data_IF_261456826725
#
_entry.id   IF_261456826725
#
_cell.length_a   1.000
_cell.length_b   1.000
_cell.length_c   1.000
_cell.angle_alpha   90.00
_cell.angle_beta   90.00
_cell.angle_gamma   90.00
#
_symmetry.space_group_name_H-M   'P 1'
#
loop_
_entity.id
_entity.type
_entity.pdbx_description
1 polymer ?
#
# COMPACT_ATOMS: atom_id res chain seq x y z
N UNK A 1 5.61 4.50 7.75
CA UNK A 1 4.55 4.24 7.00
C UNK A 1 3.90 5.63 6.43
N UNK A 2 4.33 6.23 5.16
CA UNK A 2 3.42 7.39 4.90
C UNK A 2 2.18 6.88 4.18
N UNK A 3 1.25 7.32 4.94
CA UNK A 3 0.23 7.50 3.94
C UNK A 3 -0.03 8.73 3.52
N UNK A 4 -0.76 8.96 2.07
CA UNK A 4 -0.45 10.16 1.49
C UNK A 4 -2.10 10.01 1.76
N UNK A 5 -2.75 11.44 2.05
CA UNK A 5 -4.43 11.61 1.97
C UNK A 5 -4.66 11.67 0.46
N UNK A 6 -6.08 11.17 0.11
CA UNK A 6 -5.92 11.22 -1.16
C UNK A 6 -7.14 12.41 -1.77
N UNK A 7 -7.53 13.11 -0.87
CA UNK A 7 -8.27 14.23 -1.31
C UNK A 7 -7.73 16.28 -1.48
N UNK A 8 -6.50 15.70 -2.02
CA UNK A 8 -6.88 17.28 -2.37
C UNK A 8 -5.23 17.47 -3.13
N UNK A 9 -4.90 16.35 -3.95
CA UNK A 9 -4.11 16.19 -4.60
C UNK A 9 -4.20 15.49 -6.13
N UNK A 10 -5.02 15.47 -7.34
CA UNK A 10 -5.10 14.62 -8.10
C UNK A 10 -3.83 14.00 -8.18
N UNK A 11 -3.31 12.66 -7.46
CA UNK A 11 -1.78 12.16 -8.09
C UNK A 11 -2.03 11.33 -9.19
N UNK A 12 -1.08 12.48 -10.32
CA UNK A 12 -1.18 11.95 -11.50
C UNK A 12 -1.12 10.61 -11.88
N UNK A 13 -1.01 9.56 -10.88
CA UNK A 13 -1.05 8.19 -11.10
C UNK A 13 -2.14 7.34 -10.71
N UNK A 14 -3.63 7.99 -11.07
CA UNK A 14 -4.64 7.38 -11.48
C UNK A 14 -4.24 6.25 -12.41
N UNK A 15 -3.72 5.45 -12.31
CA UNK A 15 -3.43 4.23 -12.90
C UNK A 15 -5.13 3.76 -13.10
N UNK A 16 -5.67 3.30 -14.39
CA UNK A 16 -6.70 2.82 -14.48
C UNK A 16 -8.34 3.54 -13.97
N UNK A 17 -8.47 4.59 -14.47
CA UNK A 17 -9.91 4.46 -15.29
C UNK A 17 -10.27 4.03 -16.36
N UNK A 18 -10.84 2.59 -16.38
CA UNK A 18 -11.15 1.92 -17.48
C UNK A 18 -11.14 2.80 -19.20
N UNK A 19 -11.12 3.61 -19.30
CA UNK A 19 -11.30 4.84 -20.63
C UNK A 19 -10.16 5.20 -21.26
N UNK A 20 -9.40 4.69 -21.30
CA UNK A 20 -8.01 5.48 -21.82
C UNK A 20 -7.53 4.52 -22.64
N UNK A 21 -6.98 3.09 -22.48
CA UNK A 21 -6.53 2.37 -23.83
C UNK A 21 -6.95 1.39 -24.53
N UNK A 22 -8.28 1.60 -25.38
CA UNK A 22 -8.59 0.94 -26.14
C UNK A 22 -9.44 1.87 -27.16
N UNK A 23 -8.96 2.55 -28.11
CA UNK A 23 -8.96 3.18 -29.06
C UNK A 23 -8.19 3.06 -29.74
N UNK A 24 -7.80 1.84 -30.58
CA UNK A 24 -8.08 1.99 -32.23
C UNK A 24 -7.24 0.25 -32.61
N UNK A 25 -7.84 -0.16 -32.86
CA UNK A 25 -7.61 -1.27 -33.58
C UNK A 25 -8.91 -2.54 -33.81
N UNK A 26 -9.53 -2.94 -34.28
CA UNK A 26 -10.48 -3.85 -34.32
C UNK A 26 -9.88 -5.22 -33.60
N UNK A 27 -10.13 -5.20 -32.11
CA UNK A 27 -9.93 -6.47 -31.22
C UNK A 27 -11.31 -6.85 -31.43
N UNK A 28 -11.59 -8.50 -31.61
CA UNK A 28 -13.31 -8.43 -31.44
C UNK A 28 -13.74 -8.04 -30.32
N UNK A 29 -14.42 -7.59 -29.95
CA UNK A 29 -15.64 -7.28 -28.88
C UNK A 29 -15.89 -8.32 -27.97
N UNK A 30 -15.92 -9.74 -28.24
CA UNK A 30 -15.99 -10.71 -27.70
C UNK A 30 -15.27 -10.92 -26.46
N UNK A 31 -14.09 -10.84 -26.72
CA UNK A 31 -13.00 -10.87 -25.63
C UNK A 31 -12.99 -10.09 -23.84
N UNK A 32 -13.89 -9.17 -24.28
CA UNK A 32 -13.76 -8.10 -23.08
C UNK A 32 -15.15 -8.21 -22.15
N UNK A 33 -15.51 -9.78 -22.00
CA UNK A 33 -16.65 -9.55 -20.70
C UNK A 33 -16.39 -8.46 -19.65
N UNK A 34 -17.41 -7.54 -19.42
CA UNK A 34 -16.85 -6.95 -18.46
C UNK A 34 -17.36 -7.74 -17.10
N UNK A 35 -16.16 -7.71 -16.90
CA UNK A 35 -15.76 -8.80 -15.22
C UNK A 35 -15.87 -7.66 -14.42
N UNK A 36 -16.84 -7.22 -13.15
CA UNK A 36 -16.35 -6.98 -12.58
C UNK A 36 -14.63 -6.76 -11.39
N UNK A 37 -14.72 -5.95 -10.66
CA UNK A 37 -13.05 -5.43 -10.22
C UNK A 37 -13.49 -6.66 -9.23
N UNK A 38 -14.05 -7.13 -8.38
CA UNK A 38 -14.27 -8.27 -7.59
C UNK A 38 -14.39 -9.53 -8.27
N UNK A 39 -15.03 -9.65 -9.37
CA UNK A 39 -14.66 -10.61 -10.28
C UNK A 39 -13.18 -11.32 -11.18
N UNK A 40 -12.52 -9.78 -11.51
CA UNK A 40 -11.26 -9.94 -11.65
C UNK A 40 -10.29 -10.40 -10.14
N UNK A 41 -10.66 -10.10 -9.32
CA UNK A 41 -9.70 -10.51 -7.98
C UNK A 41 -9.71 -12.19 -7.67
N UNK A 42 -11.05 -12.38 -7.97
CA UNK A 42 -11.43 -14.12 -7.73
C UNK A 42 -10.99 -14.65 -8.44
N UNK A 43 -11.04 -14.14 -9.72
CA UNK A 43 -10.40 -15.24 -10.84
C UNK A 43 -8.66 -15.13 -10.96
N UNK A 44 -7.94 -14.45 -10.29
CA UNK A 44 -6.55 -14.50 -9.56
C UNK A 44 -6.39 -15.38 -8.37
N UNK A 45 -6.37 -16.76 -8.99
CA UNK A 45 -6.09 -18.01 -7.63
C UNK A 45 -5.01 -18.86 -8.60
N UNK A 46 -4.05 -19.37 -8.23
CA UNK A 46 -3.44 -20.52 -8.49
C UNK A 46 -4.08 -20.91 -9.41
N UNK A 47 -5.52 -21.42 -8.79
CA UNK A 47 -6.31 -22.38 -9.94
C UNK A 47 -6.35 -22.01 -11.03
N UNK A 48 -6.74 -20.42 -11.06
CA UNK A 48 -7.08 -19.56 -12.71
C UNK A 48 -5.92 -19.59 -12.88
N UNK A 49 -4.66 -19.68 -12.47
CA UNK A 49 -3.67 -19.52 -13.58
C UNK A 49 -2.72 -20.83 -14.34
N UNK A 50 -3.53 -21.85 -13.99
CA UNK A 50 -3.05 -23.34 -14.53
C UNK A 50 -3.43 -23.36 -16.29
N UNK A 51 -4.12 -22.61 -16.43
CA UNK A 51 -4.40 -22.20 -18.14
C UNK A 51 -3.59 -21.17 -18.83
N UNK A 52 -2.79 -20.49 -17.79
CA UNK A 52 -1.79 -19.68 -18.67
C UNK A 52 -0.63 -20.18 -18.86
N UNK A 53 0.04 -19.88 -19.69
CA UNK A 53 1.28 -20.51 -20.92
C UNK A 53 2.38 -20.19 -19.53
N UNK A 54 1.97 -19.16 -18.93
CA UNK A 54 3.43 -19.07 -18.05
C UNK A 54 3.64 -19.59 -16.37
N UNK A 55 2.65 -20.42 -16.53
CA UNK A 55 1.72 -21.51 -15.29
C UNK A 55 3.09 -21.97 -14.22
N UNK A 56 4.09 -22.69 -15.55
CA UNK A 56 5.13 -23.38 -15.02
C UNK A 56 6.66 -22.59 -14.78
N UNK A 57 6.49 -21.22 -14.82
CA UNK A 57 7.43 -20.45 -14.48
C UNK A 57 6.97 -20.27 -13.41
N UNK A 58 5.76 -19.34 -12.84
CA UNK A 58 5.21 -19.04 -12.09
C UNK A 58 5.05 -19.97 -10.68
N UNK A 59 5.31 -21.17 -11.14
CA UNK A 59 4.66 -22.69 -10.06
C UNK A 59 6.38 -22.77 -9.83
N UNK A 60 7.49 -22.56 -10.27
CA UNK A 60 8.92 -22.49 -9.42
C UNK A 60 8.91 -21.16 -8.58
N UNK A 61 8.61 -20.31 -8.81
CA UNK A 61 8.12 -18.85 -7.84
C UNK A 61 7.56 -19.08 -6.77
N UNK A 62 6.48 -19.55 -6.73
CA UNK A 62 5.38 -19.95 -6.02
C UNK A 62 5.71 -19.55 -4.53
N UNK A 63 6.53 -19.54 -3.99
CA UNK A 63 7.33 -19.54 -2.29
C UNK A 63 7.26 -17.51 -2.28
N UNK A 64 7.50 -16.73 -3.55
CA UNK A 64 7.77 -15.21 -3.46
C UNK A 64 6.38 -14.70 -3.72
N UNK A 65 4.66 -15.64 -4.21
CA UNK A 65 3.58 -15.28 -3.75
C UNK A 65 3.02 -16.11 -3.10
N UNK A 66 2.60 -15.84 -1.69
CA UNK A 66 2.23 -16.95 -0.44
C UNK A 66 0.89 -15.87 -0.70
N UNK A 67 -0.28 -16.66 -0.40
CA UNK A 67 -1.56 -16.54 0.04
C UNK A 67 -2.01 -15.49 0.71
N UNK A 68 -0.85 -15.41 1.73
CA UNK A 68 -0.95 -14.69 3.08
C UNK A 68 0.49 -14.18 3.36
N UNK A 69 0.43 -12.72 3.40
CA UNK A 69 1.49 -12.03 3.41
C UNK A 69 2.32 -12.76 5.15
N UNK A 70 3.62 -12.76 5.72
CA UNK A 70 4.24 -13.77 6.60
C UNK A 70 3.91 -12.99 7.90
N UNK A 71 3.73 -13.18 8.90
CA UNK A 71 3.05 -12.38 10.14
C UNK A 71 4.86 -12.35 10.49
N UNK A 72 5.45 -11.87 10.07
CA UNK A 72 6.65 -11.87 10.62
C UNK A 72 7.65 -10.56 9.97
N UNK A 73 8.34 -10.00 10.39
CA UNK A 73 9.35 -8.94 10.42
C UNK A 73 10.00 -9.68 9.01
N UNK A 74 10.42 -8.52 7.99
CA UNK A 74 11.03 -8.95 6.86
C UNK A 74 12.42 -8.85 7.44
N UNK A 75 13.51 -10.13 6.83
CA UNK A 75 14.98 -9.59 6.68
C UNK A 75 15.49 -8.51 6.07
N UNK A 76 16.35 -8.09 7.08
CA UNK A 76 17.01 -6.91 6.41
C UNK A 76 17.58 -7.26 5.33
N UNK A 77 17.64 -6.46 4.37
CA UNK A 77 17.99 -6.63 2.84
C UNK A 77 19.09 -5.41 2.88
N UNK A 78 19.28 -4.50 3.51
CA UNK A 78 19.87 -3.37 3.36
C UNK A 78 19.86 -1.91 3.58
N UNK A 79 18.42 -2.81 2.61
CA UNK A 79 17.32 -1.15 2.11
C UNK A 79 16.39 -1.05 3.05
N UNK A 80 16.07 0.01 3.66
CA UNK A 80 15.43 0.43 4.80
C UNK A 80 14.67 1.93 4.74
N UNK A 81 13.68 1.87 5.21
CA UNK A 81 12.49 3.19 4.94
C UNK A 81 13.22 4.49 5.90
N UNK A 82 13.52 5.37 5.68
CA UNK A 82 14.36 6.58 6.07
C UNK A 82 13.54 8.04 6.34
N UNK A 83 13.46 8.66 7.52
CA UNK A 83 12.37 9.60 7.25
C UNK A 83 13.64 11.04 7.36
N UNK A 84 14.14 12.10 6.40
CA UNK A 84 14.67 13.33 6.91
C UNK A 84 14.02 14.58 7.45
N UNK A 85 13.95 15.02 8.38
CA UNK A 85 13.28 15.68 8.53
C UNK A 85 13.72 17.43 8.24
N UNK A 86 13.53 18.40 7.68
CA UNK A 86 13.70 19.41 7.45
C UNK A 86 14.20 20.32 8.74
N UNK A 87 15.26 21.12 8.68
CA UNK A 87 15.81 21.49 9.89
C UNK A 87 15.54 22.54 10.27
N UNK A 88 14.92 22.75 11.62
CA UNK A 88 13.97 23.50 12.35
C UNK A 88 12.66 23.28 12.66
N UNK A 89 12.13 22.07 11.58
CA UNK A 89 11.16 21.97 11.58
C UNK A 89 10.60 21.14 13.20
N UNK A 90 9.29 21.47 13.44
CA UNK A 90 8.31 20.56 14.69
C UNK A 90 8.14 20.16 14.59
N UNK A 91 7.60 18.49 14.74
CA UNK A 91 6.69 17.61 14.36
C UNK A 91 6.07 17.87 15.93
N UNK A 92 4.53 17.72 15.60
CA UNK A 92 3.59 17.71 16.56
C UNK A 92 2.81 16.71 16.77
N UNK A 93 2.95 16.42 18.28
CA UNK A 93 1.73 15.54 18.83
C UNK A 93 0.24 16.15 18.22
N UNK A 94 -0.40 14.88 16.88
CA UNK A 94 -1.78 15.44 17.01
C UNK A 94 -2.70 14.03 17.98
N UNK A 95 -3.58 14.85 18.50
CA UNK A 95 -4.67 13.76 19.37
C UNK A 95 -5.84 13.08 18.76
N UNK A 96 -5.67 11.72 19.32
CA UNK A 96 -7.03 10.95 18.16
C UNK A 96 -7.72 11.87 18.29
N UNK A 97 -8.63 11.13 17.12
CA UNK A 97 -10.42 11.65 17.28
C UNK A 97 -11.40 10.84 17.42
N UNK A 98 -12.20 11.39 18.54
CA UNK A 98 -13.28 10.29 18.61
C UNK A 98 -13.73 9.62 17.56
N UNK A 99 -13.97 8.34 17.68
CA UNK A 99 -14.66 7.27 16.32
C UNK A 99 -15.73 6.42 17.00
N UNK A 100 -15.94 6.04 15.90
CA UNK A 100 -17.67 5.22 16.21
C UNK A 100 -17.24 3.72 16.65
N UNK A 101 -17.80 2.63 17.46
CA UNK A 101 -17.65 1.78 17.88
C UNK A 101 -17.25 0.54 17.27
N UNK A 102 -17.37 0.64 15.85
CA UNK A 102 -17.43 -0.50 14.93
C UNK A 102 -16.07 0.09 14.23
N UNK A 103 -15.50 1.04 13.95
CA UNK A 103 -14.14 1.76 13.75
C UNK A 103 -13.20 1.66 15.02
N UNK A 104 -13.20 1.64 16.31
CA UNK A 104 -12.59 1.38 17.06
C UNK A 104 -12.48 0.01 17.13
N UNK A 105 -12.90 -1.28 17.03
CA UNK A 105 -13.38 -2.74 16.85
C UNK A 105 -12.13 -2.92 15.89
N UNK A 106 -12.53 -2.10 14.52
CA UNK A 106 -11.61 -2.68 13.46
C UNK A 106 -10.34 -1.66 13.53
N UNK A 107 -9.98 -0.83 14.31
CA UNK A 107 -8.70 -0.58 14.93
C UNK A 107 -8.02 -1.32 15.25
N UNK A 108 -8.57 -1.92 16.30
CA UNK A 108 -8.11 -3.03 17.60
C UNK A 108 -8.18 -4.12 16.83
N UNK A 109 -8.59 -4.75 16.19
CA UNK A 109 -8.26 -5.61 15.63
C UNK A 109 -7.32 -5.89 14.61
N UNK A 110 -6.92 -4.55 13.60
CA UNK A 110 -5.68 -4.47 12.75
C UNK A 110 -4.66 -4.36 13.66
N UNK A 111 -4.36 -3.25 14.41
CA UNK A 111 -3.09 -3.41 15.50
C UNK A 111 -2.51 -4.48 16.23
N UNK A 112 -4.16 -5.63 16.62
CA UNK A 112 -3.63 -6.82 17.40
C UNK A 112 -3.02 -7.80 16.79
N UNK A 113 -3.29 -7.69 15.26
CA UNK A 113 -2.70 -8.51 14.44
C UNK A 113 -1.17 -8.40 13.94
N UNK A 114 -1.05 -6.93 14.08
CA UNK A 114 0.73 -6.35 13.90
C UNK A 114 1.20 -6.58 14.77
N UNK A 115 0.60 -6.57 15.62
CA UNK A 115 1.88 -6.45 17.65
C UNK A 115 2.30 -7.82 17.17
N UNK A 116 1.37 -8.85 17.13
CA UNK A 116 1.22 -10.58 16.64
C UNK A 116 2.60 -10.69 16.48
N UNK A 117 2.68 -9.98 14.93
CA UNK A 117 3.85 -10.07 13.81
C UNK A 117 4.74 -9.33 14.21
N UNK A 118 4.80 -8.63 15.65
CA UNK A 118 6.03 -7.66 15.65
C UNK A 118 6.65 -6.85 14.60
N UNK A 119 5.10 -6.54 14.25
CA UNK A 119 5.15 -4.82 12.77
C UNK A 119 4.95 -4.09 13.51
N UNK A 120 4.35 -3.82 14.92
CA UNK A 120 3.90 -2.84 15.55
C UNK A 120 4.63 -3.05 17.25
N UNK A 121 5.02 -2.24 18.08
CA UNK A 121 5.25 -2.40 19.46
C UNK A 121 4.50 -1.02 20.37
N UNK A 122 3.89 -1.15 21.60
CA UNK A 122 4.05 -0.06 21.90
C UNK A 122 4.77 1.20 22.52
N UNK A 123 4.60 2.29 21.67
CA UNK A 123 5.60 3.39 21.35
C UNK A 123 4.78 4.76 22.91
N UNK A 124 5.98 4.84 23.26
CA UNK A 124 6.22 6.46 24.31
C UNK A 124 6.86 7.54 23.74
N UNK A 125 6.65 7.91 22.19
CA UNK A 125 7.38 8.56 21.13
C UNK A 125 6.43 9.94 21.43
N UNK A 126 7.46 11.05 21.75
CA UNK A 126 7.03 12.55 21.94
C UNK A 126 6.34 12.60 20.45
N UNK A 127 5.82 12.49 19.64
CA UNK A 127 5.31 12.26 18.06
C UNK A 127 4.39 11.07 18.26
N UNK A 128 3.56 11.81 17.32
CA UNK A 128 1.72 10.60 17.10
C UNK A 128 1.15 11.55 15.88
N UNK A 129 0.67 10.53 15.11
CA UNK A 129 -0.32 10.86 14.46
C UNK A 129 -1.63 9.98 14.44
N UNK A 130 -3.01 10.49 14.58
CA UNK A 130 -4.41 9.78 14.39
C UNK A 130 -4.34 8.78 13.41
N UNK A 131 -5.31 8.08 13.91
CA UNK A 131 -5.66 6.73 13.30
C UNK A 131 -7.10 7.04 13.16
N UNK A 132 -7.63 6.76 11.61
CA UNK A 132 -8.55 6.81 11.40
C UNK A 132 -9.46 5.71 10.18
N UNK A 133 -10.45 5.60 9.97
CA UNK A 133 -10.91 4.56 9.18
C UNK A 133 -11.74 4.68 7.81
N UNK A 134 -11.51 4.89 6.69
CA UNK A 134 -12.01 4.80 5.44
C UNK A 134 -12.93 3.87 5.06
N UNK A 135 -14.03 3.44 4.37
CA UNK A 135 -15.01 2.31 3.97
C UNK A 135 -14.34 2.07 3.17
N UNK A 136 -14.04 0.55 2.50
CA UNK A 136 -13.74 0.21 1.03
C UNK A 136 -14.79 -0.04 0.31
N UNK A 137 -14.83 0.20 -1.12
CA UNK A 137 -15.77 -0.41 -1.67
C UNK A 137 -16.61 -1.36 -2.48
N UNK A 138 -15.68 -2.60 -1.50
CA UNK A 138 -15.94 -3.75 -1.58
C UNK A 138 -16.79 -4.04 -0.06
N UNK A 139 -16.63 -3.02 0.84
CA UNK A 139 -17.03 -3.95 1.88
C UNK A 139 -15.32 -3.45 3.39
N UNK A 140 -16.19 -3.89 4.54
CA UNK A 140 -14.92 -3.39 5.69
C UNK A 140 -13.89 -2.14 5.70
N UNK A 141 -12.95 -2.07 6.27
CA UNK A 141 -12.31 -1.11 6.61
C UNK A 141 -11.10 -0.72 6.24
N UNK A 142 -10.51 0.45 5.86
CA UNK A 142 -9.11 0.96 5.51
C UNK A 142 -8.54 1.44 6.55
N UNK A 143 -7.57 1.27 6.97
CA UNK A 143 -7.31 1.94 8.50
C UNK A 143 -6.08 3.00 7.95
N UNK A 144 -6.43 4.10 8.37
CA UNK A 144 -5.30 5.25 8.28
C UNK A 144 -4.92 6.04 9.05
N UNK A 145 -3.47 6.45 8.59
CA UNK A 145 -2.57 7.03 9.44
C UNK A 145 -2.75 8.38 9.26
N UNK A 146 -3.16 9.53 9.64
CA UNK A 146 -2.84 11.01 8.98
C UNK A 146 -1.90 11.84 9.75
N UNK A 147 -0.47 11.44 8.49
CA UNK A 147 0.73 11.56 8.71
C UNK A 147 1.33 13.02 8.18
N UNK A 148 -0.21 13.94 8.07
CA UNK A 148 0.13 14.92 6.95
C UNK A 148 0.86 15.94 7.88
N UNK A 149 1.60 16.03 9.11
CA UNK A 149 2.19 16.99 9.83
C UNK A 149 3.31 16.40 9.46
N UNK A 150 3.69 14.70 9.78
CA UNK A 150 5.10 14.07 9.50
C UNK A 150 5.75 14.18 7.74
N UNK A 151 4.32 14.44 6.94
CA UNK A 151 4.88 14.75 5.57
C UNK A 151 5.53 15.90 5.16
N UNK A 152 4.78 16.54 6.06
CA UNK A 152 5.16 18.28 5.65
C UNK A 152 6.52 18.74 6.16
N UNK A 153 6.60 17.39 7.31
CA UNK A 153 8.02 17.84 8.06
C UNK A 153 8.62 17.53 7.11
N UNK A 154 8.76 16.54 6.25
CA UNK A 154 9.60 15.76 6.03
C UNK A 154 10.53 15.97 4.76
N UNK A 155 11.74 16.09 4.39
CA UNK A 155 12.31 16.38 2.66
C UNK A 155 11.91 15.14 1.89
N UNK A 156 10.98 15.39 0.98
CA UNK A 156 10.69 14.71 -0.24
C UNK A 156 11.69 13.75 -1.00
N UNK A 157 11.66 12.60 -0.82
CA UNK A 157 12.51 11.90 -1.57
C UNK A 157 12.62 12.35 -2.83
N UNK A 158 13.31 12.59 -3.58
CA UNK A 158 13.29 13.34 -5.02
C UNK A 158 14.01 11.49 -5.96
N UNK A 159 13.36 11.04 -6.20
CA UNK A 159 13.13 9.57 -6.99
C UNK A 159 12.65 9.72 -8.33
N UNK A 160 13.90 9.72 -9.01
CA UNK A 160 12.99 10.49 -10.56
C UNK A 160 12.29 9.01 -11.45
N UNK A 161 11.07 9.30 -11.26
CA UNK A 161 9.86 8.64 -11.91
C UNK A 161 10.13 8.96 -13.23
N UNK A 162 10.14 7.70 -14.26
CA UNK A 162 9.99 8.33 -15.30
C UNK A 162 8.21 8.83 -15.94
N UNK A 163 8.88 9.39 -16.80
CA UNK A 163 7.54 9.99 -17.33
C UNK A 163 6.82 8.91 -18.22
N UNK A 164 5.41 8.95 -17.92
CA UNK A 164 4.44 8.10 -18.62
C UNK A 164 4.44 7.59 -19.69
N UNK A 165 4.75 8.65 -20.73
CA UNK A 165 5.42 8.04 -22.39
C UNK A 165 6.89 7.47 -22.62
N UNK A 166 7.36 7.86 -21.79
CA UNK A 166 8.85 6.63 -21.92
C UNK A 166 8.31 5.47 -20.97
N UNK A 167 7.52 4.98 -20.14
CA UNK A 167 7.26 3.74 -19.55
C UNK A 167 6.13 3.22 -20.89
N UNK A 168 5.47 3.86 -21.38
CA UNK A 168 4.17 3.16 -22.68
C UNK A 168 5.64 2.66 -23.91
N UNK A 169 6.79 3.70 -24.06
CA UNK A 169 7.25 3.53 -25.35
C UNK A 169 8.16 2.08 -25.12
N UNK A 170 8.66 2.09 -23.84
CA UNK A 170 9.73 0.93 -23.21
C UNK A 170 8.72 -0.01 -23.46
N UNK A 171 7.14 -0.47 -23.21
CA UNK A 171 6.57 -1.67 -23.50
C UNK A 171 6.16 -1.74 -25.14
N UNK A 172 6.35 -1.10 -25.80
CA UNK A 172 6.04 -1.06 -27.02
C UNK A 172 7.01 -2.28 -27.98
N UNK A 173 6.23 -2.74 -28.61
CA UNK A 173 6.45 -4.29 -29.25
C UNK A 173 6.08 -5.10 -28.36
N UNK A 174 6.06 -5.04 -27.25
CA UNK A 174 5.83 -6.29 -26.24
C UNK A 174 3.77 -6.76 -26.26
N UNK A 175 4.47 -8.17 -26.72
CA UNK A 175 2.60 -9.24 -26.44
C UNK A 175 2.23 -9.55 -25.50
N UNK A 176 3.00 -9.51 -24.44
CA UNK A 176 2.46 -10.11 -23.25
C UNK A 176 3.11 -9.60 -22.12
N UNK A 177 2.55 -9.21 -21.03
CA UNK A 177 2.49 -7.61 -20.19
C UNK A 177 2.00 -8.31 -18.62
N UNK A 178 2.84 -8.22 -17.58
CA UNK A 178 2.64 -9.05 -16.38
C UNK A 178 2.18 -7.78 -15.18
N UNK A 179 1.58 -7.71 -14.31
CA UNK A 179 1.20 -6.18 -13.74
C UNK A 179 1.21 -7.37 -12.05
N UNK A 180 2.69 -6.75 -11.33
CA UNK A 180 2.39 -7.03 -9.85
C UNK A 180 1.69 -6.34 -8.76
N UNK A 181 1.16 -6.06 -7.59
CA UNK A 181 0.33 -5.78 -7.15
C UNK A 181 1.34 -6.67 -5.49
N UNK A 182 1.99 -5.24 -5.06
CA UNK A 182 2.70 -5.57 -3.58
C UNK A 182 1.49 -6.04 -2.58
N UNK A 183 1.40 -6.44 -1.67
CA UNK A 183 0.51 -7.04 -0.58
C UNK A 183 1.26 -6.42 0.33
N UNK A 184 0.58 -5.32 0.96
CA UNK A 184 1.10 -4.77 2.49
C UNK A 184 2.79 -4.29 2.10
N UNK A 185 3.31 -3.60 1.37
CA UNK A 185 4.44 -3.44 0.43
C UNK A 185 5.34 -2.58 1.47
N UNK A 186 4.65 -1.80 2.22
CA UNK A 186 5.29 -1.00 3.66
C UNK A 186 5.96 -1.66 4.56
N UNK A 187 5.35 -3.17 4.55
CA UNK A 187 5.71 -4.03 5.82
C UNK A 187 6.89 -4.91 5.36
N UNK A 188 7.03 -4.81 3.91
CA UNK A 188 8.16 -5.59 3.38
C UNK A 188 9.09 -5.32 3.79
N UNK A 189 9.43 -3.53 4.10
CA UNK A 189 11.13 -3.02 4.34
C UNK A 189 10.98 -2.99 5.66
N UNK A 190 12.29 -2.95 6.65
CA UNK A 190 12.45 -2.31 7.74
C UNK A 190 12.64 -0.58 7.72
N UNK A 191 11.94 -0.25 8.70
CA UNK A 191 12.33 1.23 8.84
C UNK A 191 13.70 1.21 9.66
N UNK A 192 14.25 2.29 9.39
CA UNK A 192 15.85 2.90 10.06
C UNK A 192 15.10 3.04 11.53
N UNK A 193 15.91 2.33 12.57
CA UNK A 193 15.22 2.03 14.08
C UNK A 193 15.48 3.82 14.68
N UNK A 194 16.40 5.14 14.39
CA UNK A 194 16.10 6.35 14.53
C UNK A 194 15.05 6.93 13.83
N UNK A 195 14.38 6.36 12.99
CA UNK A 195 12.85 7.09 12.60
C UNK A 195 11.64 6.29 13.30
N UNK A 196 12.23 5.09 13.93
CA UNK A 196 10.62 4.34 14.18
C UNK A 196 9.64 5.39 15.15
N UNK A 197 10.41 6.20 15.70
CA UNK A 197 9.83 7.35 16.83
C UNK A 197 8.94 8.29 16.09
N UNK A 198 9.17 8.77 14.87
CA UNK A 198 8.66 9.41 13.85
C UNK A 198 7.04 8.79 13.25
N UNK A 199 6.71 7.24 13.41
CA UNK A 199 6.06 6.73 12.86
C UNK A 199 5.26 6.01 13.96
N UNK A 200 5.09 6.89 15.14
CA UNK A 200 4.24 6.46 16.25
C UNK A 200 2.80 6.56 15.98
N UNK A 201 1.39 6.08 16.07
CA UNK A 201 0.24 6.36 15.73
C UNK A 201 -0.47 6.66 17.10
N UNK A 202 -1.66 7.23 17.26
CA UNK A 202 -1.95 7.34 18.43
C UNK A 202 -3.61 6.44 17.69
N UNK A 203 -4.21 5.22 19.20
CA UNK A 203 -5.38 4.83 18.62
C UNK A 203 -6.27 5.16 19.59
N UNK A 204 -7.39 4.72 19.48
CA UNK A 204 -8.04 4.78 20.73
C UNK A 204 -7.89 3.84 22.16
N UNK A 205 -7.18 2.64 21.76
CA UNK A 205 -7.03 1.81 23.03
C UNK A 205 -5.18 2.20 23.25
N UNK A 206 -4.20 2.92 22.83
CA UNK A 206 -3.19 3.73 23.29
C UNK A 206 -2.14 4.42 21.81
N UNK A 207 -1.23 4.40 22.58
CA UNK A 207 0.14 4.74 21.75
C UNK A 207 0.90 3.87 21.16
N UNK A 208 1.32 3.20 19.87
CA UNK A 208 1.41 2.18 19.09
C UNK A 208 2.67 3.11 17.86
#
# INVERSE_FOLDING_TARGET
MLVVDDEHEKCPLHFATDECLCSSSSMDESVLEEKTKKERFASQSWASLKSNPLFEDLWEFRDVFPEAVPCELPKDKGTRHEIVLQPGTKYCITRQWPLPRDQVKAIDEFFESRRKAGHVRESTSPHSAPTFCVRKPTGGWRIVHAYNKLNAATVPAQTPIPRKDVIIDSMSGSTIFSCLDLMDGYYQILMRESDVPFTAVSTPSGML
#
